data_IF_955611440325
#
_entry.id   IF_955611440325
#
_cell.length_a   1.000
_cell.length_b   1.000
_cell.length_c   1.000
_cell.angle_alpha   90.00
_cell.angle_beta   90.00
_cell.angle_gamma   90.00
#
_symmetry.space_group_name_H-M   'P 1'
#
loop_
_entity.id
_entity.type
_entity.pdbx_description
1 polymer ?
#
# COMPACT_ATOMS: atom_id res chain seq x y z
N UNK A 1 15.00 -3.69 23.46
CA UNK A 1 15.29 -2.88 22.07
C UNK A 1 14.20 -2.37 21.10
N UNK A 2 13.77 -0.89 20.68
CA UNK A 2 13.05 -0.82 20.15
C UNK A 2 13.05 -1.20 18.69
N UNK A 3 12.07 -2.00 18.40
CA UNK A 3 11.49 -2.68 17.13
C UNK A 3 11.73 -1.63 15.95
N UNK A 4 12.30 -1.82 15.18
CA UNK A 4 12.95 -0.81 14.05
C UNK A 4 11.56 -1.29 13.09
N UNK A 5 11.47 0.21 12.88
CA UNK A 5 10.19 0.61 12.05
C UNK A 5 10.31 -0.88 10.05
N UNK A 6 9.24 -0.65 10.02
CA UNK A 6 9.47 -1.07 7.96
C UNK A 6 10.62 -0.43 7.20
N UNK A 7 10.06 0.54 7.52
CA UNK A 7 11.23 1.57 6.60
C UNK A 7 12.63 1.50 6.91
N UNK A 8 13.31 1.50 8.17
CA UNK A 8 14.15 1.13 8.76
C UNK A 8 14.67 -0.18 8.16
N UNK A 9 13.92 -0.66 8.06
CA UNK A 9 14.58 -2.29 7.85
C UNK A 9 14.79 -2.52 6.28
N UNK A 10 14.04 -1.87 5.53
CA UNK A 10 13.92 -1.74 4.08
C UNK A 10 15.55 -0.97 3.89
N UNK A 11 15.86 0.27 4.60
CA UNK A 11 16.99 0.76 5.00
C UNK A 11 17.83 -0.16 4.64
N UNK A 12 17.90 -1.07 5.71
CA UNK A 12 19.03 -1.58 6.17
C UNK A 12 19.53 -2.57 5.44
N UNK A 13 18.68 -3.83 4.79
CA UNK A 13 18.49 -4.55 3.85
C UNK A 13 19.33 -3.88 2.06
N UNK A 14 19.13 -2.57 1.97
CA UNK A 14 19.31 -1.66 0.79
C UNK A 14 20.87 -1.76 1.03
N UNK A 15 21.07 -1.02 2.18
CA UNK A 15 22.82 -0.62 2.39
C UNK A 15 23.46 -2.00 2.74
N UNK A 16 22.96 -3.23 3.41
CA UNK A 16 23.71 -4.49 3.01
C UNK A 16 24.19 -4.65 1.85
N UNK A 17 23.03 -4.61 0.56
CA UNK A 17 23.25 -5.37 -1.01
C UNK A 17 24.25 -4.49 -1.87
N UNK A 18 23.90 -3.13 -1.72
CA UNK A 18 25.16 -2.92 -2.48
C UNK A 18 26.51 -2.52 -2.30
N UNK A 19 27.22 -3.57 -2.97
CA UNK A 19 28.83 -4.25 -3.07
C UNK A 19 29.21 -3.72 -4.20
N UNK A 20 28.25 -3.46 -5.37
CA UNK A 20 28.73 -3.19 -6.90
C UNK A 20 29.27 -1.75 -6.85
N UNK A 21 31.21 -1.35 -7.67
CA UNK A 21 31.61 -0.03 -7.47
C UNK A 21 30.60 0.50 -8.75
N UNK A 22 30.13 0.28 -10.07
CA UNK A 22 28.97 0.75 -10.80
C UNK A 22 27.96 1.43 -10.17
N UNK A 23 27.37 0.76 -8.81
CA UNK A 23 26.51 1.53 -8.03
C UNK A 23 26.81 2.73 -7.17
N UNK A 24 27.81 3.00 -6.98
CA UNK A 24 27.65 3.78 -5.41
C UNK A 24 27.78 5.14 -6.50
N UNK A 25 28.40 5.43 -7.84
CA UNK A 25 28.43 7.11 -8.02
C UNK A 25 27.00 6.73 -7.86
N UNK A 26 25.87 6.70 -8.74
CA UNK A 26 24.34 6.78 -9.01
C UNK A 26 23.63 6.70 -7.95
N UNK A 27 23.87 5.94 -6.65
CA UNK A 27 23.52 6.16 -5.61
C UNK A 27 23.96 7.40 -4.95
N UNK A 28 24.74 8.11 -4.74
CA UNK A 28 25.72 8.89 -4.11
C UNK A 28 24.65 10.09 -4.94
N UNK A 29 24.83 10.21 -6.08
CA UNK A 29 23.78 10.82 -6.48
C UNK A 29 22.55 11.48 -6.07
N UNK A 30 21.86 10.55 -5.94
CA UNK A 30 20.72 10.28 -5.28
C UNK A 30 20.52 10.50 -4.10
N UNK A 31 21.24 10.05 -3.11
CA UNK A 31 21.23 10.63 -1.53
C UNK A 31 21.59 12.43 -1.55
N UNK A 32 23.15 12.65 -2.24
CA UNK A 32 23.01 14.06 -1.96
C UNK A 32 22.37 14.85 -2.87
N UNK A 33 21.32 14.50 -3.82
CA UNK A 33 21.00 15.66 -4.29
C UNK A 33 19.28 15.30 -3.34
N UNK A 34 19.16 14.77 -2.54
CA UNK A 34 17.81 14.84 -1.58
C UNK A 34 17.92 15.17 0.17
N UNK A 35 19.22 14.93 0.00
CA UNK A 35 20.18 14.96 1.65
C UNK A 35 21.20 15.49 1.61
N UNK A 36 21.88 16.03 0.61
CA UNK A 36 22.91 17.24 0.76
C UNK A 36 22.82 18.50 1.12
N UNK A 37 23.69 18.82 1.98
CA UNK A 37 23.66 20.07 2.36
C UNK A 37 25.35 21.20 1.89
N UNK A 38 25.15 21.73 0.71
CA UNK A 38 26.41 22.48 0.44
C UNK A 38 26.75 23.98 1.78
N UNK A 39 27.62 23.62 2.07
CA UNK A 39 27.97 24.77 3.40
C UNK A 39 29.06 25.66 2.43
N UNK A 40 28.81 27.27 2.37
CA UNK A 40 29.65 28.02 2.10
C UNK A 40 30.03 29.02 2.98
N UNK A 41 31.57 29.00 3.64
CA UNK A 41 32.01 29.53 4.67
C UNK A 41 33.54 29.81 3.75
N UNK A 42 34.47 29.69 4.45
CA UNK A 42 36.08 30.01 4.60
C UNK A 42 36.36 28.55 4.07
N UNK A 43 36.07 27.35 4.34
CA UNK A 43 36.11 25.83 3.71
C UNK A 43 34.44 25.90 2.73
N UNK A 44 34.83 25.29 1.96
CA UNK A 44 33.50 24.83 0.98
C UNK A 44 33.34 23.08 1.56
N UNK A 45 32.42 22.67 1.91
CA UNK A 45 31.65 21.57 2.17
C UNK A 45 30.56 20.90 2.21
N UNK A 46 30.66 19.90 1.38
CA UNK A 46 29.25 18.86 1.40
C UNK A 46 29.17 18.03 2.52
N UNK A 47 27.62 18.07 3.43
CA UNK A 47 27.44 17.81 4.92
C UNK A 47 26.21 16.88 3.97
N UNK A 48 26.78 15.55 4.27
CA UNK A 48 25.30 14.67 4.37
C UNK A 48 24.78 13.92 5.43
N UNK A 49 23.79 14.02 5.94
CA UNK A 49 23.02 13.76 7.36
C UNK A 49 22.22 13.00 7.11
N UNK A 50 21.99 11.05 8.24
CA UNK A 50 21.30 10.80 8.11
C UNK A 50 21.25 9.90 9.53
N UNK A 51 20.06 9.27 10.02
CA UNK A 51 19.64 8.92 11.55
C UNK A 51 19.98 7.33 11.57
N UNK A 52 20.77 6.82 10.21
CA UNK A 52 20.85 5.72 9.59
C UNK A 52 22.37 4.79 9.79
N UNK A 53 23.08 4.81 10.98
CA UNK A 53 24.42 4.26 10.92
C UNK A 53 25.21 3.79 9.63
N UNK A 54 24.55 2.38 9.53
CA UNK A 54 24.72 1.88 8.03
C UNK A 54 25.21 2.61 6.96
N UNK A 55 24.22 3.43 6.65
CA UNK A 55 23.87 4.50 5.88
C UNK A 55 24.85 5.42 6.00
N UNK A 56 25.08 5.86 6.85
CA UNK A 56 26.66 6.81 6.68
C UNK A 56 27.97 6.06 6.07
N UNK A 57 28.06 5.53 6.68
CA UNK A 57 29.52 3.87 6.53
C UNK A 57 28.90 3.94 4.91
N UNK A 58 28.08 3.16 4.47
CA UNK A 58 28.13 3.72 3.37
C UNK A 58 28.37 4.65 2.06
N UNK A 59 27.66 5.47 2.86
CA UNK A 59 28.38 7.13 1.97
C UNK A 59 29.70 7.32 2.29
N UNK A 60 30.13 7.43 3.19
CA UNK A 60 31.54 7.34 3.60
C UNK A 60 32.29 6.71 2.56
N UNK A 61 32.46 5.45 2.66
CA UNK A 61 32.86 4.64 1.49
C UNK A 61 32.82 4.31 0.71
N UNK A 62 31.71 5.12 0.02
CA UNK A 62 31.44 5.28 -1.25
C UNK A 62 32.04 6.73 -2.08
N UNK A 63 32.46 7.82 -0.94
CA UNK A 63 33.12 8.86 -1.73
C UNK A 63 34.16 8.49 -1.61
N UNK A 64 34.97 7.73 -0.70
CA UNK A 64 36.68 7.56 -0.41
C UNK A 64 36.80 6.27 -1.66
N UNK A 65 35.59 5.64 -2.30
CA UNK A 65 36.08 4.41 -3.43
C UNK A 65 36.05 5.18 -4.47
N UNK A 66 34.65 6.27 -4.90
CA UNK A 66 34.48 6.80 -6.02
C UNK A 66 35.50 8.14 -6.71
N UNK A 67 35.92 8.40 -5.38
CA UNK A 67 36.49 10.57 -5.38
C UNK A 67 37.54 10.62 -5.50
N UNK A 68 38.10 9.11 -4.10
CA UNK A 68 39.53 9.12 -3.62
C UNK A 68 39.72 10.16 -2.54
N UNK A 69 38.95 10.49 -1.86
CA UNK A 69 38.30 11.59 -0.81
C UNK A 69 38.42 11.15 0.45
N UNK A 70 38.92 12.00 1.94
CA UNK A 70 38.68 11.45 2.92
C UNK A 70 37.72 12.43 3.50
N UNK A 71 36.46 11.46 3.68
CA UNK A 71 35.61 12.08 3.96
C UNK A 71 35.19 12.34 6.18
N UNK A 72 35.16 13.11 6.74
CA UNK A 72 35.07 12.89 7.94
C UNK A 72 33.30 12.65 8.72
N UNK A 73 33.85 11.92 9.70
CA UNK A 73 31.99 12.15 10.57
C UNK A 73 31.78 12.76 11.54
N UNK A 74 30.75 13.75 11.54
CA UNK A 74 30.48 14.27 12.69
C UNK A 74 29.05 13.62 13.03
N UNK A 75 29.02 13.85 14.50
CA UNK A 75 27.92 13.18 15.00
C UNK A 75 27.64 14.63 15.99
N UNK A 76 26.30 14.59 15.84
CA UNK A 76 25.20 15.09 16.55
C UNK A 76 24.28 14.74 17.42
N UNK A 77 24.85 14.91 18.70
CA UNK A 77 23.47 14.62 19.56
C UNK A 77 22.63 15.55 20.06
N UNK A 78 21.23 15.56 19.57
CA UNK A 78 20.64 16.57 19.66
C UNK A 78 19.99 16.99 20.97
N UNK A 79 20.24 18.24 22.14
CA UNK A 79 19.98 18.08 23.24
C UNK A 79 18.50 18.04 23.69
N UNK A 80 17.24 17.82 23.00
CA UNK A 80 16.13 17.01 23.33
C UNK A 80 15.69 15.71 23.49
N UNK A 81 15.41 15.26 24.69
CA UNK A 81 14.70 14.25 25.00
C UNK A 81 14.04 13.30 23.43
N UNK A 82 14.36 12.01 23.36
CA UNK A 82 13.49 11.63 22.49
C UNK A 82 13.69 11.51 20.92
N UNK A 83 15.07 11.73 20.30
CA UNK A 83 15.54 11.60 18.84
C UNK A 83 16.58 11.05 19.01
N UNK A 84 16.68 10.24 18.09
CA UNK A 84 17.55 9.46 17.40
C UNK A 84 19.00 10.31 17.12
N UNK A 85 20.35 9.44 17.37
CA UNK A 85 21.43 10.05 16.72
C UNK A 85 21.67 10.24 15.40
N UNK A 86 22.01 11.65 15.05
CA UNK A 86 22.41 12.21 13.70
C UNK A 86 23.93 11.51 13.03
N UNK A 87 23.88 10.65 12.46
CA UNK A 87 25.33 10.63 11.31
C UNK A 87 25.47 11.72 10.40
N UNK A 88 26.72 12.44 10.32
CA UNK A 88 26.91 13.12 9.07
C UNK A 88 28.17 12.98 8.60
N UNK A 89 28.37 12.73 7.64
CA UNK A 89 29.66 12.94 6.29
C UNK A 89 29.78 13.80 5.53
N UNK A 90 30.83 14.50 6.39
CA UNK A 90 31.45 15.59 5.38
C UNK A 90 32.66 16.02 4.83
N UNK A 91 32.73 16.03 3.32
CA UNK A 91 33.35 15.95 2.64
C UNK A 91 34.19 17.49 2.17
N UNK A 92 34.92 17.99 2.22
CA UNK A 92 36.13 18.89 2.42
C UNK A 92 37.08 19.11 0.58
N UNK A 93 37.17 18.34 -0.02
CA UNK A 93 37.97 17.92 -0.84
C UNK A 93 37.67 18.24 -2.09
N UNK A 94 37.83 18.72 -3.12
CA UNK A 94 37.19 18.46 -4.47
C UNK A 94 35.33 18.80 -4.68
N UNK A 95 34.79 19.73 -3.64
CA UNK A 95 33.79 19.45 -3.10
C UNK A 95 32.89 20.12 -4.42
N UNK A 96 33.18 20.80 -5.64
CA UNK A 96 32.58 21.17 -6.76
C UNK A 96 32.45 20.08 -7.34
N UNK A 97 33.60 19.78 -7.98
CA UNK A 97 33.76 19.31 -8.82
C UNK A 97 33.04 17.55 -8.38
N UNK A 98 33.10 16.93 -7.15
CA UNK A 98 32.28 16.21 -7.14
C UNK A 98 30.76 16.42 -7.27
N UNK A 99 30.43 17.64 -7.07
CA UNK A 99 28.95 18.28 -7.15
C UNK A 99 28.45 18.01 -8.35
N UNK A 100 29.39 18.58 -9.49
CA UNK A 100 29.52 18.57 -11.09
C UNK A 100 29.36 17.10 -11.57
N UNK A 101 29.85 16.54 -11.01
CA UNK A 101 30.12 15.05 -11.35
C UNK A 101 28.85 14.08 -10.78
N UNK A 102 28.23 14.54 -10.05
CA UNK A 102 27.25 13.75 -9.26
C UNK A 102 25.63 14.18 -9.68
N UNK A 103 26.12 15.41 -11.05
CA UNK A 103 25.17 16.13 -11.27
C UNK A 103 24.29 17.11 -10.58
N UNK A 104 24.51 17.18 -9.42
CA UNK A 104 23.82 18.04 -8.28
C UNK A 104 23.97 19.16 -9.11
N UNK A 105 25.02 20.30 -8.82
CA UNK A 105 25.50 21.46 -9.08
C UNK A 105 26.89 21.54 -9.92
N UNK A 106 26.07 22.46 -10.76
CA UNK A 106 27.86 23.34 -11.50
C UNK A 106 27.52 24.66 -10.77
N UNK A 107 28.72 24.73 -10.18
CA UNK A 107 29.18 26.04 -9.02
C UNK A 107 28.24 26.03 -8.38
N UNK A 108 27.17 26.77 -8.51
CA UNK A 108 25.68 27.01 -7.06
C UNK A 108 24.74 26.87 -8.08
N UNK A 109 24.69 26.68 -9.31
CA UNK A 109 23.65 26.20 -10.51
C UNK A 109 23.09 24.95 -10.16
N UNK A 110 21.51 24.46 -9.85
CA UNK A 110 21.53 22.88 -9.79
C UNK A 110 21.32 22.47 -11.10
N UNK A 111 21.58 21.37 -11.31
CA UNK A 111 22.19 20.58 -12.54
C UNK A 111 20.93 19.23 -12.94
N UNK A 112 20.42 19.08 -14.00
CA UNK A 112 19.23 18.10 -14.24
C UNK A 112 20.08 16.65 -13.84
N UNK A 113 19.54 15.47 -13.59
CA UNK A 113 20.49 14.43 -13.34
C UNK A 113 19.86 13.89 -15.14
N UNK A 114 20.80 13.78 -15.90
CA UNK A 114 20.79 13.79 -17.45
C UNK A 114 21.19 12.45 -17.70
N UNK A 115 22.54 12.40 -16.87
CA UNK A 115 23.29 10.82 -16.90
C UNK A 115 22.67 9.41 -16.45
N UNK A 116 22.20 10.17 -14.82
CA UNK A 116 21.78 9.71 -13.72
C UNK A 116 20.62 8.88 -13.98
N UNK A 117 19.47 9.62 -14.85
CA UNK A 117 18.42 9.29 -15.31
C UNK A 117 18.31 8.06 -16.24
N UNK A 118 19.57 7.68 -17.44
CA UNK A 118 19.31 6.70 -17.83
C UNK A 118 19.16 5.24 -17.19
N UNK A 119 19.05 4.44 -17.97
CA UNK A 119 18.87 3.45 -17.86
C UNK A 119 19.30 2.18 -16.54
N UNK A 120 20.77 2.47 -17.56
CA UNK A 120 21.94 1.52 -16.77
C UNK A 120 21.61 2.26 -15.28
N UNK A 121 21.67 3.51 -14.65
CA UNK A 121 22.09 4.38 -13.53
C UNK A 121 20.91 4.22 -12.54
N UNK A 122 19.75 4.51 -13.45
CA UNK A 122 18.66 5.22 -12.38
C UNK A 122 17.93 4.10 -11.44
N UNK A 123 18.32 2.66 -11.95
CA UNK A 123 17.93 2.15 -10.31
C UNK A 123 18.70 2.30 -9.20
N UNK A 124 20.13 2.41 -9.22
CA UNK A 124 21.18 2.89 -7.89
C UNK A 124 20.74 4.34 -7.58
N UNK A 125 20.29 5.46 -9.02
CA UNK A 125 19.96 6.82 -8.23
C UNK A 125 18.68 6.75 -7.49
N UNK A 126 17.43 6.11 -7.95
CA UNK A 126 16.18 5.69 -7.30
C UNK A 126 16.15 5.23 -6.07
N UNK A 127 17.38 4.41 -5.67
CA UNK A 127 18.06 3.67 -4.41
C UNK A 127 18.30 4.86 -3.77
N UNK A 128 19.13 5.57 -3.86
CA UNK A 128 19.79 6.78 -3.16
C UNK A 128 18.90 7.67 -3.11
N UNK A 129 18.12 8.12 -3.90
CA UNK A 129 17.39 8.52 -3.00
C UNK A 129 16.19 8.24 -2.01
N UNK A 130 15.90 7.17 -2.58
CA UNK A 130 14.77 6.43 -1.27
C UNK A 130 15.93 6.39 0.03
N UNK A 131 16.67 5.86 -0.02
CA UNK A 131 17.81 6.35 1.24
C UNK A 131 17.43 7.04 2.21
N UNK A 132 18.04 8.41 1.20
CA UNK A 132 18.43 9.76 1.79
C UNK A 132 16.86 10.22 2.16
N UNK A 133 15.83 10.42 1.43
CA UNK A 133 14.26 10.77 1.89
C UNK A 133 13.40 9.83 1.49
N UNK A 134 13.23 8.74 1.10
CA UNK A 134 12.16 7.57 0.94
C UNK A 134 11.58 7.36 2.59
N UNK A 135 10.86 6.74 2.39
CA UNK A 135 9.66 6.59 3.13
C UNK A 135 8.60 5.27 2.84
N UNK A 136 8.68 4.01 3.68
CA UNK A 136 7.19 3.10 3.40
C UNK A 136 6.95 3.30 4.78
N UNK A 137 5.00 3.15 4.89
CA UNK A 137 4.58 2.64 5.41
C UNK A 137 4.54 0.81 6.08
N UNK A 138 4.58 0.51 7.24
CA UNK A 138 4.56 -0.47 8.03
C UNK A 138 3.15 -1.16 7.12
N UNK A 139 3.26 -2.48 6.63
CA UNK A 139 2.42 -3.43 5.86
C UNK A 139 1.02 -3.78 6.88
N UNK A 140 1.52 -3.50 8.03
CA UNK A 140 0.26 -4.25 9.04
C UNK A 140 -0.35 -3.01 9.66
N UNK A 141 -0.11 -1.91 8.83
CA UNK A 141 -0.86 -0.81 9.06
C UNK A 141 -2.45 -0.83 7.66
N UNK A 142 -2.72 0.00 7.92
CA UNK A 142 -4.16 -0.17 6.99
C UNK A 142 -4.17 0.77 5.77
N UNK A 143 -3.38 1.70 5.92
CA UNK A 143 -3.07 2.14 4.40
C UNK A 143 -1.32 1.55 3.84
N UNK A 144 -1.43 1.60 2.30
CA UNK A 144 0.01 0.79 1.85
C UNK A 144 0.19 2.56 1.07
N UNK A 145 1.80 3.01 1.32
CA UNK A 145 2.04 4.13 0.89
C UNK A 145 3.36 4.12 0.99
N UNK A 146 3.99 4.77 -0.15
CA UNK A 146 6.02 4.61 -0.39
C UNK A 146 5.93 6.74 -0.92
N UNK A 147 6.72 6.91 -0.19
CA UNK A 147 7.00 8.25 -1.08
C UNK A 147 8.64 8.46 -0.77
N UNK A 148 8.60 9.23 -1.76
CA UNK A 148 9.87 9.71 -1.95
C UNK A 148 10.06 11.39 -1.98
N UNK A 149 11.05 12.36 -1.28
CA UNK A 149 10.69 13.56 -1.01
C UNK A 149 11.95 14.43 -1.50
N UNK A 150 11.66 15.34 -1.82
CA UNK A 150 12.48 16.64 -2.88
C UNK A 150 12.39 17.83 -2.62
N UNK A 151 13.24 18.53 -2.26
CA UNK A 151 13.66 20.01 -2.06
C UNK A 151 13.52 21.16 -3.14
N UNK A 152 13.76 20.65 -5.01
CA UNK A 152 13.26 20.99 -6.09
C UNK A 152 12.02 20.14 -7.04
N UNK A 153 11.53 21.39 -8.08
CA UNK A 153 10.67 20.16 -8.13
C UNK A 153 11.02 19.49 -9.48
N UNK A 154 11.97 20.57 -10.17
CA UNK A 154 12.58 19.83 -11.45
C UNK A 154 13.34 18.85 -11.47
N UNK A 155 13.45 18.28 -10.31
CA UNK A 155 14.22 16.70 -9.79
C UNK A 155 13.62 15.59 -9.64
N UNK A 156 11.76 16.07 -8.79
CA UNK A 156 10.89 15.75 -8.76
C UNK A 156 9.80 15.42 -9.95
N UNK A 157 9.54 16.23 -11.14
CA UNK A 157 9.50 15.74 -12.20
C UNK A 157 10.09 15.26 -13.16
N UNK A 158 11.56 15.21 -12.97
CA UNK A 158 12.43 14.37 -14.33
C UNK A 158 12.63 13.07 -13.45
N UNK A 159 12.58 12.55 -12.24
CA UNK A 159 12.62 10.92 -11.30
C UNK A 159 10.91 10.46 -11.81
N UNK A 160 9.92 11.34 -11.61
CA UNK A 160 8.81 11.26 -11.70
C UNK A 160 8.70 10.76 -13.24
N UNK A 161 8.98 11.36 -13.93
CA UNK A 161 8.74 11.36 -15.95
C UNK A 161 9.46 9.69 -15.97
N UNK A 162 10.33 9.52 -15.53
CA UNK A 162 11.34 8.13 -15.62
C UNK A 162 10.81 7.24 -14.81
N UNK A 163 10.03 7.11 -13.74
CA UNK A 163 9.22 5.98 -12.92
C UNK A 163 8.34 5.71 -14.13
N UNK A 164 7.54 6.52 -14.61
CA UNK A 164 6.27 6.33 -15.24
C UNK A 164 6.21 5.60 -16.39
N UNK A 165 7.93 5.79 -17.20
CA UNK A 165 8.38 5.35 -18.49
C UNK A 165 8.98 4.08 -18.37
N UNK A 166 8.97 3.78 -17.24
CA UNK A 166 9.87 2.39 -16.81
C UNK A 166 8.99 1.36 -17.75
N UNK A 167 9.93 0.32 -18.00
CA UNK A 167 9.17 -0.59 -18.95
C UNK A 167 9.53 -2.01 -18.65
N UNK A 168 10.22 -2.08 -17.33
CA UNK A 168 10.71 -3.87 -16.47
C UNK A 168 9.91 -4.00 -15.87
N UNK A 169 8.38 -4.06 -16.23
CA UNK A 169 7.37 -4.90 -15.82
C UNK A 169 6.23 -4.06 -15.43
N UNK A 170 5.58 -4.60 -14.40
CA UNK A 170 4.38 -3.84 -13.72
C UNK A 170 4.63 -2.59 -13.80
N UNK A 171 3.68 -1.99 -14.34
CA UNK A 171 3.47 -0.23 -13.83
C UNK A 171 3.37 -0.05 -12.58
N UNK A 172 4.72 0.94 -12.60
CA UNK A 172 4.51 2.04 -11.05
C UNK A 172 4.28 3.09 -11.26
N UNK A 173 2.45 3.46 -10.86
CA UNK A 173 1.66 4.96 -11.42
C UNK A 173 2.15 5.92 -9.78
N UNK A 174 3.50 6.33 -10.13
CA UNK A 174 3.29 7.32 -8.81
C UNK A 174 3.04 8.80 -8.92
N UNK A 175 2.64 9.03 -8.50
CA UNK A 175 2.04 10.35 -8.07
C UNK A 175 2.94 11.60 -7.65
N UNK A 176 2.85 13.06 -7.93
CA UNK A 176 3.05 14.29 -7.58
C UNK A 176 2.17 14.74 -6.66
N UNK A 177 2.52 15.20 -4.82
CA UNK A 177 1.68 16.30 -4.54
C UNK A 177 3.43 17.53 -3.69
N UNK A 178 2.41 18.19 -3.85
CA UNK A 178 3.24 19.34 -2.86
C UNK A 178 2.75 19.19 -1.08
N UNK A 179 3.92 19.37 -0.01
CA UNK A 179 3.45 18.98 1.71
C UNK A 179 4.68 19.69 1.99
N UNK A 180 4.31 21.11 2.70
CA UNK A 180 5.20 22.22 3.50
C UNK A 180 6.82 21.89 2.60
N UNK A 181 6.25 22.59 1.63
CA UNK A 181 7.33 23.39 1.00
C UNK A 181 8.19 22.47 0.25
N UNK A 182 8.00 20.64 0.15
CA UNK A 182 8.80 19.81 -0.40
C UNK A 182 7.76 19.09 -1.36
N UNK A 183 8.23 18.56 -2.28
CA UNK A 183 7.47 17.75 -3.75
C UNK A 183 7.94 16.56 -3.02
N UNK A 184 6.36 15.73 -3.26
CA UNK A 184 6.59 14.43 -2.80
C UNK A 184 6.08 13.32 -4.14
N UNK A 185 6.67 12.27 -4.75
CA UNK A 185 6.51 11.29 -5.54
C UNK A 185 6.03 9.81 -4.28
N UNK A 186 4.76 9.57 -4.54
CA UNK A 186 3.95 8.56 -4.17
C UNK A 186 3.48 7.64 -4.38
N UNK A 187 2.94 6.25 -4.10
CA UNK A 187 2.44 5.17 -4.44
C UNK A 187 1.31 5.01 -3.39
N UNK A 188 -0.04 4.71 -3.62
CA UNK A 188 -0.26 3.92 -2.74
C UNK A 188 -0.93 2.18 -2.55
N UNK A 189 -0.99 1.79 -3.91
CA UNK A 189 -1.52 0.86 -4.43
C UNK A 189 -0.31 -0.74 -3.54
N UNK A 190 -0.53 -1.84 -3.41
CA UNK A 190 0.05 -2.49 -2.67
C UNK A 190 0.93 -3.02 -4.05
N UNK A 191 0.55 -3.49 -4.97
CA UNK A 191 1.32 -3.92 -5.99
C UNK A 191 1.99 -3.36 -6.53
N UNK A 192 1.69 -2.10 -6.77
CA UNK A 192 3.36 -1.01 -7.33
C UNK A 192 4.19 -1.13 -6.16
N UNK A 193 3.56 -1.29 -4.86
CA UNK A 193 4.91 -1.31 -3.73
C UNK A 193 6.29 -1.88 -3.86
N UNK A 194 4.97 -3.36 -4.02
CA UNK A 194 6.42 -4.40 -4.22
C UNK A 194 7.30 -4.34 -5.52
N UNK A 195 6.23 -4.07 -6.70
CA UNK A 195 7.22 -3.70 -7.54
C UNK A 195 8.40 -2.55 -7.30
N UNK A 196 8.26 -1.46 -6.85
CA UNK A 196 8.94 -0.26 -6.49
C UNK A 196 10.07 -1.19 -5.38
N UNK A 197 9.90 -2.14 -4.49
CA UNK A 197 10.75 -2.47 -3.56
C UNK A 197 11.59 -3.57 -4.30
N UNK A 198 10.91 -4.65 -4.90
CA UNK A 198 11.54 -5.10 -5.70
C UNK A 198 12.62 -4.57 -7.05
N UNK A 199 12.29 -3.55 -7.83
CA UNK A 199 13.10 -2.76 -8.32
C UNK A 199 14.31 -1.56 -7.75
N UNK A 200 14.17 -1.29 -6.52
CA UNK A 200 15.51 -0.78 -6.02
C UNK A 200 16.19 -2.03 -4.97
N UNK A 201 15.73 -3.02 -5.17
CA UNK A 201 16.66 -4.29 -4.95
C UNK A 201 16.60 -4.97 -3.14
N UNK A 202 15.35 -4.44 -2.80
CA UNK A 202 14.73 -4.80 -1.22
C UNK A 202 14.17 -6.24 -1.16
N UNK A 203 14.55 -6.92 -1.99
CA UNK A 203 13.71 -8.25 -2.30
C UNK A 203 13.42 -8.75 -0.94
N UNK A 204 14.21 -9.34 0.33
CA UNK A 204 13.62 -10.01 1.24
C UNK A 204 12.06 -9.30 1.75
N UNK A 205 12.26 -7.98 2.27
CA UNK A 205 11.47 -6.54 2.39
C UNK A 205 10.27 -6.97 1.93
N UNK A 206 10.51 -7.25 0.11
CA UNK A 206 9.19 -6.96 -0.99
C UNK A 206 8.40 -8.25 -0.18
N UNK A 207 9.01 -9.61 -0.21
CA UNK A 207 8.85 -10.94 0.31
C UNK A 207 7.68 -10.90 1.39
N UNK A 208 8.40 -9.99 2.47
CA UNK A 208 7.49 -9.78 3.96
C UNK A 208 6.67 -8.93 3.40
N UNK A 209 6.70 -8.06 3.00
CA UNK A 209 5.38 -6.68 2.48
C UNK A 209 4.17 -7.80 1.72
N UNK A 210 4.88 -8.69 0.97
CA UNK A 210 3.99 -9.21 -0.02
C UNK A 210 2.90 -10.69 0.76
N UNK A 211 3.45 -11.16 1.71
CA UNK A 211 3.50 -12.17 2.58
C UNK A 211 2.08 -11.62 3.94
N UNK A 212 2.19 -10.62 4.24
CA UNK A 212 1.61 -9.48 5.31
C UNK A 212 0.21 -9.33 4.21
N UNK A 213 0.76 -8.56 3.10
CA UNK A 213 -0.68 -8.39 2.35
C UNK A 213 -1.73 -9.03 1.93
N UNK A 214 -1.27 -10.36 1.36
CA UNK A 214 -2.26 -12.00 0.60
C UNK A 214 -2.81 -11.61 2.29
N UNK A 215 -2.60 -12.13 3.55
CA UNK A 215 -2.40 -12.49 4.68
C UNK A 215 -3.96 -11.39 4.78
N UNK A 216 -3.86 -10.02 5.09
CA UNK A 216 -4.69 -9.51 5.33
C UNK A 216 -5.75 -9.19 3.97
N UNK A 217 -5.62 -9.94 2.90
CA UNK A 217 -6.72 -9.79 1.86
C UNK A 217 -7.25 -11.14 1.82
N UNK A 218 -6.81 -11.95 2.42
CA UNK A 218 -7.24 -12.94 2.68
C UNK A 218 -8.37 -13.04 3.93
N UNK A 219 -8.15 -12.51 5.03
CA UNK A 219 -9.16 -12.03 6.06
C UNK A 219 -10.08 -11.31 6.18
N UNK A 220 -9.64 -10.48 5.66
CA UNK A 220 -10.54 -9.12 4.87
C UNK A 220 -11.82 -9.72 4.12
N UNK A 221 -11.03 -10.73 3.32
CA UNK A 221 -12.37 -11.60 1.89
C UNK A 221 -12.94 -12.68 2.35
N UNK A 222 -12.62 -13.06 3.69
CA UNK A 222 -13.22 -13.98 4.96
C UNK A 222 -14.48 -13.47 5.64
N UNK A 223 -13.84 -12.35 6.54
CA UNK A 223 -14.91 -11.13 6.92
C UNK A 223 -15.92 -10.79 5.97
N UNK A 224 -15.77 -10.40 4.97
CA UNK A 224 -16.94 -9.95 4.00
C UNK A 224 -17.74 -10.97 3.81
N UNK A 225 -17.47 -12.70 3.81
CA UNK A 225 -18.45 -13.48 3.64
C UNK A 225 -19.01 -13.66 4.58
N UNK A 226 -18.79 -13.35 5.88
CA UNK A 226 -19.14 -13.97 6.93
C UNK A 226 -20.16 -13.28 7.32
N UNK A 227 -19.66 -11.52 7.21
CA UNK A 227 -20.84 -10.56 7.54
C UNK A 227 -22.07 -10.38 6.43
N UNK A 228 -21.95 -10.90 4.86
CA UNK A 228 -22.89 -10.89 4.11
C UNK A 228 -23.48 -12.36 4.57
N UNK A 229 -23.01 -13.40 4.88
CA UNK A 229 -24.05 -14.51 5.13
C UNK A 229 -24.98 -14.12 6.45
N UNK A 230 -24.49 -13.71 7.30
CA UNK A 230 -24.92 -13.04 8.63
C UNK A 230 -26.06 -12.04 8.29
N UNK A 231 -25.99 -11.39 7.24
CA UNK A 231 -27.24 -10.18 6.95
C UNK A 231 -28.08 -10.92 6.29
N UNK A 232 -27.73 -12.11 5.45
CA UNK A 232 -28.92 -12.86 4.47
C UNK A 232 -29.46 -14.00 5.98
N UNK A 233 -28.80 -14.36 6.41
CA UNK A 233 -29.62 -15.16 8.01
C UNK A 233 -30.80 -14.27 8.23
N UNK A 234 -29.93 -13.11 8.82
CA UNK A 234 -31.22 -12.51 9.69
C UNK A 234 -32.20 -11.71 8.93
N UNK A 235 -32.07 -11.52 7.12
CA UNK A 235 -32.63 -11.26 6.69
C UNK A 235 -34.09 -12.36 6.12
N UNK A 236 -33.70 -13.60 6.62
CA UNK A 236 -34.11 -14.64 6.13
C UNK A 236 -35.60 -14.77 7.46
N UNK A 237 -34.92 -14.91 8.80
CA UNK A 237 -35.29 -15.05 10.03
C UNK A 237 -36.50 -13.89 10.02
N UNK A 238 -36.12 -12.10 9.68
CA UNK A 238 -37.12 -11.47 9.98
C UNK A 238 -38.46 -11.72 8.77
N UNK A 239 -38.00 -12.33 7.64
CA UNK A 239 -39.10 -12.69 6.27
C UNK A 239 -39.78 -13.56 7.30
N UNK A 240 -38.81 -15.01 7.28
CA UNK A 240 -39.95 -15.80 7.86
C UNK A 240 -41.18 -15.44 9.30
N UNK A 241 -40.59 -14.60 9.90
CA UNK A 241 -41.46 -14.42 10.83
C UNK A 241 -42.62 -13.58 10.68
N UNK A 242 -42.61 -12.85 9.35
CA UNK A 242 -43.14 -11.86 8.66
C UNK A 242 -44.42 -12.67 7.99
N UNK A 243 -44.06 -13.58 7.38
CA UNK A 243 -45.12 -14.62 6.88
C UNK A 243 -45.82 -15.73 7.67
N UNK A 244 -45.09 -16.17 8.51
CA UNK A 244 -45.81 -16.80 9.73
C UNK A 244 -46.88 -15.88 10.33
N UNK A 245 -47.09 -14.48 10.51
CA UNK A 245 -47.71 -13.98 10.95
C UNK A 245 -48.90 -13.76 10.59
N UNK A 246 -48.28 -13.38 9.07
CA UNK A 246 -49.45 -13.35 7.48
C UNK A 246 -50.22 -14.62 7.79
N UNK A 247 -49.51 -15.79 7.64
CA UNK A 247 -50.21 -17.33 7.61
C UNK A 247 -51.14 -16.96 8.15
N UNK A 248 -50.84 -16.65 9.94
CA UNK A 248 -51.33 -16.85 11.36
C UNK A 248 -52.72 -16.28 10.63
N UNK A 249 -52.89 -15.04 10.64
CA UNK A 249 -53.81 -14.31 10.08
C UNK A 249 -54.93 -14.56 9.16
N UNK A 250 -54.29 -14.89 8.26
CA UNK A 250 -55.28 -15.89 7.12
C UNK A 250 -56.02 -17.01 7.08
N UNK A 251 -55.46 -18.07 7.89
CA UNK A 251 -56.28 -19.36 8.53
C UNK A 251 -56.98 -18.89 9.76
N UNK A 252 -57.32 -17.65 10.35
CA UNK A 252 -57.94 -17.58 11.24
C UNK A 252 -58.87 -16.90 10.27
N UNK A 253 -59.04 -15.58 9.66
CA UNK A 253 -59.92 -15.13 9.14
C UNK A 253 -60.85 -15.90 7.96
N UNK A 254 -59.70 -16.40 6.60
CA UNK A 254 -60.10 -16.94 5.51
C UNK A 254 -60.18 -18.88 5.09
N UNK A 255 -59.12 -19.22 5.98
CA UNK A 255 -59.03 -20.52 5.56
C UNK A 255 -58.07 -21.14 4.48
N UNK A 256 -57.42 -21.75 4.84
CA UNK A 256 -56.14 -22.03 3.39
C UNK A 256 -57.24 -22.65 2.47
N UNK A 257 -58.53 -23.04 2.24
CA UNK A 257 -58.90 -23.84 1.70
C UNK A 257 -59.19 -23.38 0.11
N UNK A 258 -58.96 -21.94 -0.09
CA UNK A 258 -59.59 -21.12 -1.05
C UNK A 258 -57.89 -21.02 -2.33
N UNK A 259 -56.79 -21.89 -1.32
CA UNK A 259 -55.57 -21.75 -2.06
C UNK A 259 -55.32 -22.93 -3.18
N UNK A 260 -55.02 -22.71 -4.03
CA UNK A 260 -54.46 -23.67 -5.03
C UNK A 260 -52.92 -24.36 -4.13
N UNK A 261 -52.89 -25.78 -5.06
CA UNK A 261 -51.79 -26.63 -4.34
C UNK A 261 -50.35 -26.24 -4.20
N UNK A 262 -50.08 -25.18 -5.28
CA UNK A 262 -48.58 -24.21 -4.73
C UNK A 262 -48.62 -23.74 -3.86
N UNK A 263 -49.49 -22.60 -3.51
CA UNK A 263 -49.65 -21.67 -2.20
C UNK A 263 -49.78 -22.60 -1.11
N UNK A 264 -50.22 -23.64 -0.98
CA UNK A 264 -50.37 -24.51 0.43
C UNK A 264 -49.03 -24.94 0.23
N UNK A 265 -48.49 -25.71 -0.73
CA UNK A 265 -47.20 -26.16 -0.11
C UNK A 265 -46.21 -25.26 -0.02
N UNK A 266 -46.19 -23.88 -0.22
CA UNK A 266 -45.27 -22.83 0.03
C UNK A 266 -45.50 -22.65 1.55
N UNK A 267 -46.56 -22.20 2.55
CA UNK A 267 -47.13 -22.29 3.84
C UNK A 267 -46.96 -23.17 4.50
N UNK A 268 -47.08 -24.54 4.24
CA UNK A 268 -46.33 -25.29 4.51
C UNK A 268 -44.92 -25.59 4.97
N UNK A 269 -44.27 -25.29 3.95
CA UNK A 269 -42.85 -25.77 4.03
C UNK A 269 -42.33 -24.37 4.62
N UNK A 270 -42.81 -23.61 5.03
CA UNK A 270 -42.68 -22.03 5.72
C UNK A 270 -42.51 -22.38 7.08
N UNK A 271 -43.96 -23.10 7.80
CA UNK A 271 -43.97 -23.60 8.58
C UNK A 271 -43.18 -24.97 9.13
N UNK A 272 -42.80 -25.22 8.66
CA UNK A 272 -42.18 -26.19 8.71
C UNK A 272 -40.45 -26.00 8.62
N UNK A 273 -40.22 -25.13 8.15
CA UNK A 273 -38.45 -23.94 8.23
C UNK A 273 -38.96 -22.53 8.42
N UNK A 274 -38.95 -22.33 9.40
CA UNK A 274 -39.43 -20.76 9.62
C UNK A 274 -38.20 -19.88 9.39
N UNK A 275 -37.21 -20.36 9.33
CA UNK A 275 -35.91 -19.63 9.49
C UNK A 275 -35.55 -20.01 7.99
N UNK A 276 -35.58 -21.01 6.97
CA UNK A 276 -35.44 -20.44 5.94
C UNK A 276 -35.58 -19.38 5.04
N UNK A 277 -34.48 -19.36 4.35
CA UNK A 277 -34.59 -18.48 3.04
C UNK A 277 -35.48 -18.74 1.80
N UNK A 278 -35.83 -17.59 1.19
CA UNK A 278 -36.54 -18.07 0.04
C UNK A 278 -36.16 -18.68 -1.30
N UNK A 279 -34.90 -18.86 -1.01
CA UNK A 279 -34.16 -19.83 -1.84
C UNK A 279 -34.07 -21.35 -1.76
N UNK A 280 -34.24 -21.36 -0.26
CA UNK A 280 -34.44 -22.67 0.40
C UNK A 280 -35.36 -23.45 -0.08
N UNK A 281 -36.23 -22.44 0.39
CA UNK A 281 -38.05 -22.72 0.51
C UNK A 281 -38.33 -23.22 -1.15
N UNK A 282 -37.82 -22.39 -2.21
CA UNK A 282 -38.11 -22.82 -3.73
C UNK A 282 -36.97 -23.93 -3.79
N UNK A 283 -36.10 -24.50 -3.28
CA UNK A 283 -35.42 -25.67 -3.09
C UNK A 283 -36.22 -26.81 -2.70
N UNK A 284 -36.53 -26.87 -1.62
CA UNK A 284 -37.32 -28.02 -1.05
C UNK A 284 -38.89 -27.85 -1.48
N UNK A 285 -39.28 -27.00 -1.96
CA UNK A 285 -40.92 -27.35 -2.59
C UNK A 285 -40.21 -27.83 -4.99
N UNK A 286 -39.45 -27.33 -4.94
CA UNK A 286 -38.89 -28.37 -6.25
C UNK A 286 -38.31 -29.93 -5.54
N UNK A 287 -37.56 -29.73 -4.99
CA UNK A 287 -36.85 -31.28 -5.16
C UNK A 287 -37.66 -32.10 -3.79
N UNK A 288 -38.86 -31.94 -2.88
CA UNK A 288 -39.42 -33.07 -1.81
C UNK A 288 -40.69 -32.76 -1.97
N UNK A 289 -40.68 -31.65 -2.77
CA UNK A 289 -42.85 -30.99 -2.84
C UNK A 289 -43.32 -31.53 -4.44
N UNK A 290 -42.22 -31.71 -5.66
CA UNK A 290 -42.51 -32.07 -6.93
C UNK A 290 -42.90 -30.96 -7.47
N UNK A 291 -43.20 -29.31 -7.35
CA UNK A 291 -43.54 -28.42 -7.97
C UNK A 291 -42.32 -26.95 -7.75
N UNK A 292 -42.05 -27.44 -9.43
CA UNK A 292 -41.12 -26.49 -10.03
C UNK A 292 -41.55 -24.93 -9.66
N UNK A 293 -40.18 -24.07 -8.78
CA UNK A 293 -40.39 -23.02 -8.43
C UNK A 293 -39.39 -22.16 -8.15
N UNK A 294 -39.23 -20.96 -8.82
CA UNK A 294 -38.05 -20.17 -8.56
C UNK A 294 -38.30 -19.60 -7.22
N UNK A 295 -36.63 -18.89 -6.56
CA UNK A 295 -37.00 -17.81 -5.95
C UNK A 295 -37.86 -16.74 -5.84
N UNK A 296 -37.85 -16.42 -7.07
CA UNK A 296 -38.40 -15.16 -7.44
C UNK A 296 -40.05 -15.22 -7.06
N UNK A 297 -40.43 -17.00 -8.08
CA UNK A 297 -42.20 -17.04 -8.04
C UNK A 297 -42.31 -17.52 -6.25
N UNK A 298 -41.64 -17.92 -5.28
CA UNK A 298 -41.70 -18.16 -3.83
C UNK A 298 -41.92 -16.36 -2.97
N UNK A 299 -41.19 -15.83 -3.55
CA UNK A 299 -41.57 -14.30 -3.45
C UNK A 299 -42.43 -13.93 -3.44
N UNK A 300 -43.23 -13.75 -4.57
CA UNK A 300 -44.63 -13.47 -5.03
C UNK A 300 -45.47 -13.58 -4.48
N UNK A 301 -45.27 -15.14 -4.15
CA UNK A 301 -46.50 -16.19 -2.98
C UNK A 301 -46.48 -15.36 -1.99
N UNK A 302 -45.46 -15.19 -1.10
CA UNK A 302 -45.68 -14.46 0.45
C UNK A 302 -45.99 -13.09 -0.16
N UNK A 303 -45.36 -12.10 -0.91
CA UNK A 303 -46.28 -10.47 -0.82
C UNK A 303 -47.43 -11.11 -1.36
N UNK A 304 -48.14 -12.38 -2.19
CA UNK A 304 -49.88 -11.72 -2.35
C UNK A 304 -50.42 -12.53 -0.85
N UNK A 305 -49.54 -13.30 -0.06
CA UNK A 305 -49.96 -13.32 1.08
C UNK A 305 -50.12 -12.11 1.84
N UNK A 306 -48.98 -11.44 2.09
CA UNK A 306 -48.79 -10.06 2.96
C UNK A 306 -50.14 -9.27 2.22
N UNK A 307 -50.30 -9.16 1.04
CA UNK A 307 -51.87 -8.25 0.83
C UNK A 307 -52.82 -9.02 1.18
N UNK A 308 -53.26 -10.06 1.21
CA UNK A 308 -54.25 -10.71 1.84
C UNK A 308 -54.94 -10.91 3.20
N UNK A 309 -54.26 -10.65 4.04
CA UNK A 309 -53.63 -10.21 5.49
C UNK A 309 -53.87 -8.93 6.04
N UNK A 310 -53.65 -8.05 5.49
CA UNK A 310 -54.20 -6.79 5.61
C UNK A 310 -55.63 -6.58 4.88
N UNK A 311 -56.60 -7.06 4.23
CA UNK A 311 -57.69 -7.01 3.90
C UNK A 311 -58.50 -7.91 5.10
#
# INVERSE_FOLDING_TARGET
MEEKTFSRRVKDELTLLINDQKALRPLLSGVVRVSGVLILGHEKKLKVTTEISELADLIFKAFETVYKVHPSYQYGNKTHFDKAPTYSVVIRENVFDILRDLECFDDLVRMKPKEMIKSSNFKYFVTGIFLGAGMISDPQKSQYYVELSFSDEEDAKSVLHKLLTFKGGKKMSFKMTTRRDRYILYLKKGEEISVFLAYIGATNMMMEFEDTRLTKDFFNSQNRLIICDAANYKKALKNGESNLADIDIIEKKVGLFSFDDKNKLAIQVRKDHPDASYNEISKIMTEEGGIPITKSGVVHIFKKLDRKSVV
#
